data_IF_928497753747
#
_entry.id   IF_928497753747
#
_cell.length_a   1.000
_cell.length_b   1.000
_cell.length_c   1.000
_cell.angle_alpha   90.00
_cell.angle_beta   90.00
_cell.angle_gamma   90.00
#
_symmetry.space_group_name_H-M   'P 1'
#
loop_
_entity.id
_entity.type
_entity.pdbx_description
1 polymer ?
#
# COMPACT_ATOMS: atom_id res chain seq x y z
N UNK A 1 -58.23 39.81 -46.59
CA UNK A 1 -57.07 39.00 -46.51
C UNK A 1 -55.97 39.77 -46.11
N UNK A 2 -55.82 40.72 -46.20
CA UNK A 2 -54.78 42.11 -45.59
C UNK A 2 -54.22 41.68 -44.36
N UNK A 3 -54.92 41.17 -43.25
CA UNK A 3 -54.92 41.21 -41.51
C UNK A 3 -54.26 40.22 -41.60
N UNK A 4 -54.23 38.94 -42.26
CA UNK A 4 -53.56 37.76 -41.68
C UNK A 4 -52.00 37.23 -42.33
N UNK A 5 -51.56 38.26 -43.72
CA UNK A 5 -50.51 38.19 -43.98
C UNK A 5 -49.17 39.15 -43.22
N UNK A 6 -49.68 40.62 -42.42
CA UNK A 6 -49.43 41.05 -41.35
C UNK A 6 -48.84 40.29 -40.14
N UNK A 7 -50.05 39.58 -39.69
CA UNK A 7 -49.41 38.66 -38.41
C UNK A 7 -48.47 37.85 -38.38
N UNK A 8 -48.46 37.02 -39.90
CA UNK A 8 -47.70 36.01 -40.28
C UNK A 8 -46.05 36.27 -40.54
N UNK A 9 -45.66 38.33 -40.98
CA UNK A 9 -45.00 38.24 -40.94
C UNK A 9 -44.41 39.44 -39.82
N UNK A 10 -45.29 39.40 -38.96
CA UNK A 10 -44.79 39.81 -37.91
C UNK A 10 -43.89 38.35 -36.56
N UNK A 11 -44.98 37.16 -36.50
CA UNK A 11 -44.27 36.49 -36.03
C UNK A 11 -43.13 35.79 -36.54
N UNK A 12 -43.21 35.67 -37.68
CA UNK A 12 -41.39 35.44 -38.27
C UNK A 12 -40.47 36.18 -37.76
N UNK A 13 -40.46 37.63 -37.81
CA UNK A 13 -39.58 38.63 -37.22
C UNK A 13 -38.91 38.08 -35.88
N UNK A 14 -40.25 37.82 -35.21
CA UNK A 14 -39.78 37.70 -33.38
C UNK A 14 -38.93 36.14 -33.07
N UNK A 15 -39.50 35.74 -34.50
CA UNK A 15 -38.54 34.04 -34.17
C UNK A 15 -36.94 34.80 -34.47
N UNK A 16 -36.61 35.09 -35.26
CA UNK A 16 -35.36 35.37 -35.82
C UNK A 16 -34.40 36.92 -34.79
N UNK A 17 -35.48 37.05 -33.78
CA UNK A 17 -34.72 37.85 -32.77
C UNK A 17 -34.15 37.17 -31.40
N UNK A 18 -34.50 35.91 -31.54
CA UNK A 18 -34.20 35.24 -30.78
C UNK A 18 -32.51 35.54 -30.32
N UNK A 19 -31.81 35.76 -29.03
CA UNK A 19 -30.42 35.98 -29.06
C UNK A 19 -30.14 34.70 -28.95
N UNK A 20 -29.55 33.89 -30.43
CA UNK A 20 -28.34 33.20 -30.29
C UNK A 20 -27.72 33.21 -29.00
N UNK A 21 -27.94 32.66 -27.91
CA UNK A 21 -26.72 32.15 -26.92
C UNK A 21 -25.85 31.65 -27.49
N UNK A 22 -24.91 32.00 -28.40
CA UNK A 22 -23.81 32.14 -29.06
C UNK A 22 -22.68 31.32 -27.32
N UNK A 23 -23.00 29.75 -27.39
CA UNK A 23 -21.83 29.00 -26.40
C UNK A 23 -20.67 29.45 -27.14
N UNK A 24 -19.51 30.26 -26.48
CA UNK A 24 -18.76 30.50 -27.36
C UNK A 24 -17.87 29.31 -27.02
N UNK A 25 -17.02 28.57 -28.29
CA UNK A 25 -16.49 27.14 -27.84
C UNK A 25 -15.29 27.81 -27.40
N UNK A 26 -14.95 27.16 -26.09
CA UNK A 26 -14.10 26.99 -25.17
C UNK A 26 -12.44 27.54 -25.78
N UNK A 27 -12.02 28.79 -25.49
CA UNK A 27 -10.64 29.24 -26.16
C UNK A 27 -9.42 29.32 -25.25
N UNK A 28 -8.37 29.84 -25.95
CA UNK A 28 -7.40 29.78 -25.40
C UNK A 28 -6.85 31.21 -23.98
N UNK A 29 -8.38 32.06 -24.33
CA UNK A 29 -8.24 32.91 -23.32
C UNK A 29 -8.99 32.26 -22.11
N UNK A 30 -10.12 31.51 -22.43
CA UNK A 30 -10.96 30.45 -21.38
C UNK A 30 -9.77 29.93 -20.33
N UNK A 31 -9.13 29.51 -20.81
CA UNK A 31 -7.86 28.22 -20.62
C UNK A 31 -7.04 29.16 -19.40
N UNK A 32 -6.54 30.53 -19.70
CA UNK A 32 -6.06 31.72 -19.02
C UNK A 32 -6.88 32.04 -17.79
N UNK A 33 -8.40 32.56 -18.08
CA UNK A 33 -8.94 32.89 -16.87
C UNK A 33 -9.25 31.93 -15.83
N UNK A 34 -9.47 30.76 -16.25
CA UNK A 34 -9.63 29.57 -15.49
C UNK A 34 -8.11 29.09 -14.39
N UNK A 35 -6.95 29.58 -15.32
CA UNK A 35 -5.87 29.71 -14.57
C UNK A 35 -5.62 30.94 -13.48
N UNK A 36 -5.87 31.49 -13.84
CA UNK A 36 -5.96 33.00 -12.90
C UNK A 36 -7.20 32.98 -11.64
N UNK A 37 -8.25 32.18 -11.75
CA UNK A 37 -9.20 32.17 -10.48
C UNK A 37 -8.43 31.11 -10.30
N UNK A 38 -7.91 29.69 -10.56
CA UNK A 38 -7.34 28.90 -9.79
C UNK A 38 -6.07 29.42 -9.00
N UNK A 39 -5.35 30.52 -9.47
CA UNK A 39 -4.10 31.11 -8.52
C UNK A 39 -4.78 32.08 -7.80
N UNK A 40 -5.64 32.23 -7.72
CA UNK A 40 -6.61 33.68 -6.90
C UNK A 40 -7.04 32.55 -5.34
N UNK A 41 -7.48 31.55 -6.04
CA UNK A 41 -7.57 31.32 -5.23
C UNK A 41 -6.78 30.34 -3.84
N UNK A 42 -5.39 30.63 -3.92
CA UNK A 42 -4.41 29.98 -3.19
C UNK A 42 -3.90 31.02 -2.49
N UNK A 43 -4.14 30.46 -1.10
CA UNK A 43 -3.89 31.53 0.43
C UNK A 43 -2.44 31.29 0.26
N UNK A 44 -1.83 30.22 0.28
CA UNK A 44 -0.48 29.85 0.79
C UNK A 44 0.27 29.74 -0.47
N UNK A 45 0.99 30.31 -0.75
CA UNK A 45 2.54 29.35 -1.96
C UNK A 45 4.00 29.77 -1.23
N UNK A 46 4.30 29.36 -0.77
CA UNK A 46 5.87 30.15 0.03
C UNK A 46 7.18 29.37 -0.54
N UNK A 47 6.61 29.28 -2.22
CA UNK A 47 8.19 29.03 -3.35
C UNK A 47 7.63 30.10 -4.28
N UNK A 48 6.42 31.16 -3.68
CA UNK A 48 5.87 31.77 -5.32
C UNK A 48 6.18 31.38 -6.40
N UNK A 49 5.85 29.51 -6.28
CA UNK A 49 5.67 28.97 -8.14
C UNK A 49 4.71 29.72 -9.09
N UNK A 50 3.36 30.29 -8.04
CA UNK A 50 2.60 30.83 -9.10
C UNK A 50 3.04 32.21 -9.77
N UNK A 51 4.30 32.89 -8.66
CA UNK A 51 4.55 34.53 -9.38
C UNK A 51 4.51 34.80 -10.90
N UNK A 52 4.97 33.61 -11.89
CA UNK A 52 4.69 33.57 -13.38
C UNK A 52 3.36 33.93 -14.24
N UNK A 53 2.62 33.41 -13.02
CA UNK A 53 1.22 33.28 -13.50
C UNK A 53 0.57 35.08 -13.71
N UNK A 54 1.11 35.21 -14.63
CA UNK A 54 0.72 37.30 -14.49
C UNK A 54 0.97 37.58 -16.41
N UNK A 55 0.31 38.98 -16.47
CA UNK A 55 0.36 39.98 -18.10
C UNK A 55 1.53 39.69 -18.63
N UNK A 56 2.59 40.08 -17.42
CA UNK A 56 4.10 39.99 -18.31
C UNK A 56 4.47 39.33 -19.47
N UNK A 57 3.53 37.62 -19.25
CA UNK A 57 4.02 36.79 -19.76
C UNK A 57 2.91 35.90 -20.65
N UNK A 58 3.35 35.13 -21.57
CA UNK A 58 1.89 34.23 -22.26
C UNK A 58 1.83 32.99 -21.00
N UNK A 59 0.49 32.67 -20.97
CA UNK A 59 0.02 31.61 -19.63
C UNK A 59 0.68 30.07 -20.31
N UNK A 60 1.34 29.96 -21.24
CA UNK A 60 1.76 28.47 -22.16
C UNK A 60 3.33 28.58 -21.20
N UNK A 61 4.16 29.79 -20.93
CA UNK A 61 5.04 30.09 -20.12
C UNK A 61 4.77 29.88 -18.60
N UNK A 62 3.57 29.89 -18.00
CA UNK A 62 3.72 29.77 -16.80
C UNK A 62 3.95 28.15 -16.28
N UNK A 63 4.73 28.38 -14.91
CA UNK A 63 5.07 27.42 -14.57
C UNK A 63 3.99 26.39 -14.21
N UNK A 64 4.59 25.35 -13.89
CA UNK A 64 4.03 24.32 -14.12
C UNK A 64 2.84 23.96 -15.16
N UNK A 65 2.48 24.33 -16.11
CA UNK A 65 1.52 24.21 -16.61
C UNK A 65 2.26 23.90 -18.34
N UNK A 66 1.35 23.26 -18.54
CA UNK A 66 1.97 22.15 -19.92
C UNK A 66 0.57 21.85 -21.17
N UNK A 67 1.03 22.57 -22.30
CA UNK A 67 -0.33 23.26 -23.49
C UNK A 67 -0.08 22.14 -24.86
N UNK A 68 -0.72 21.88 -25.24
CA UNK A 68 -0.53 21.17 -26.77
C UNK A 68 0.17 22.24 -28.00
N UNK A 69 1.03 22.24 -28.45
CA UNK A 69 1.51 22.98 -29.49
C UNK A 69 1.16 22.65 -31.09
N UNK A 70 -0.46 22.99 -30.76
CA UNK A 70 -0.98 23.45 -31.93
C UNK A 70 -1.31 24.84 -32.47
N UNK A 71 -0.57 24.59 -34.46
CA UNK A 71 -0.76 26.29 -34.94
C UNK A 71 -2.09 26.42 -34.63
N UNK A 72 -2.95 26.25 -34.51
CA UNK A 72 -4.49 26.76 -34.47
C UNK A 72 -5.25 26.83 -33.09
N UNK A 73 -4.77 26.11 -31.93
CA UNK A 73 -5.04 26.24 -30.65
C UNK A 73 -4.36 25.77 -29.41
N UNK A 74 -3.61 27.05 -28.55
CA UNK A 74 -2.97 25.91 -27.36
C UNK A 74 -3.68 26.39 -26.82
N UNK A 75 -4.23 24.73 -25.92
CA UNK A 75 -4.81 24.41 -24.98
C UNK A 75 -4.36 23.98 -23.50
N UNK A 76 -4.26 23.97 -22.32
CA UNK A 76 -3.95 23.32 -21.23
C UNK A 76 -4.02 21.95 -21.34
N UNK A 77 -3.07 21.50 -20.99
CA UNK A 77 -3.20 19.57 -21.20
C UNK A 77 -2.75 18.85 -19.71
N UNK A 78 -1.80 19.84 -18.97
CA UNK A 78 -1.40 19.25 -17.59
C UNK A 78 -1.24 20.74 -17.06
N UNK A 79 -1.68 20.04 -15.74
CA UNK A 79 -1.36 21.32 -13.98
C UNK A 79 -0.31 20.52 -13.59
N UNK A 80 0.58 20.85 -13.00
CA UNK A 80 1.82 20.25 -12.36
C UNK A 80 2.09 21.40 -11.26
N UNK A 81 1.83 21.21 -10.30
CA UNK A 81 1.92 22.00 -9.15
C UNK A 81 2.31 21.23 -7.73
N UNK A 82 2.82 19.77 -8.25
CA UNK A 82 3.45 18.80 -7.08
C UNK A 82 4.69 19.82 -6.04
N UNK A 83 4.09 19.07 -4.87
CA UNK A 83 5.58 18.93 -4.31
C UNK A 83 5.54 20.57 -3.12
N UNK A 84 5.19 21.69 -3.34
CA UNK A 84 5.21 23.01 -3.77
C UNK A 84 4.12 23.51 -2.38
N UNK A 85 3.96 23.18 -1.38
CA UNK A 85 3.33 23.56 -0.01
C UNK A 85 1.91 24.46 -0.50
N UNK A 86 1.25 24.46 -1.70
CA UNK A 86 0.42 25.09 -1.70
C UNK A 86 -0.73 24.69 -0.68
N UNK A 87 -1.62 25.92 -0.28
CA UNK A 87 -2.52 25.53 0.21
C UNK A 87 -3.79 26.59 -0.01
N UNK A 88 -4.78 25.54 0.00
CA UNK A 88 -6.57 25.96 -0.47
C UNK A 88 -6.94 24.74 -1.23
N UNK A 89 -8.51 25.30 -0.55
CA UNK A 89 -9.48 24.32 -1.70
C UNK A 89 -9.20 24.20 -3.44
N UNK A 90 -9.32 22.90 -3.80
CA UNK A 90 -9.18 22.90 -5.11
C UNK A 90 -10.21 23.57 -5.85
N UNK A 91 -10.12 24.94 -6.52
CA UNK A 91 -11.17 25.41 -7.33
C UNK A 91 -11.98 25.14 -8.17
N UNK A 92 -13.15 25.12 -8.51
CA UNK A 92 -13.93 24.26 -9.42
C UNK A 92 -13.70 25.11 -10.76
N UNK A 93 -12.98 25.87 -10.98
CA UNK A 93 -12.62 26.73 -11.85
C UNK A 93 -11.82 25.71 -12.76
N UNK A 94 -11.06 24.81 -12.20
CA UNK A 94 -10.33 23.93 -12.77
C UNK A 94 -11.09 23.13 -14.12
N UNK A 95 -12.19 22.92 -13.86
CA UNK A 95 -13.19 22.26 -14.69
C UNK A 95 -13.34 22.78 -15.93
N UNK A 96 -13.03 24.29 -16.22
CA UNK A 96 -13.10 25.09 -17.31
C UNK A 96 -12.10 24.64 -18.37
N UNK A 97 -11.11 24.13 -17.95
CA UNK A 97 -9.63 23.57 -18.56
C UNK A 97 -10.18 22.30 -19.25
N UNK A 98 -10.96 22.12 -20.40
CA UNK A 98 -11.67 20.71 -20.64
C UNK A 98 -10.64 20.18 -21.98
N UNK A 99 -9.62 20.54 -21.89
CA UNK A 99 -8.22 19.83 -22.49
C UNK A 99 -7.63 19.12 -21.56
N UNK A 100 -7.80 19.43 -20.17
CA UNK A 100 -6.84 18.75 -19.21
C UNK A 100 -6.96 17.42 -19.09
N UNK A 101 -5.55 16.98 -19.26
CA UNK A 101 -5.20 15.23 -19.15
C UNK A 101 -4.52 15.10 -18.08
N UNK A 102 -3.72 16.05 -17.51
CA UNK A 102 -2.98 15.26 -16.14
C UNK A 102 -3.24 16.52 -14.92
N UNK A 103 -3.31 15.72 -14.32
CA UNK A 103 -3.73 16.79 -12.73
C UNK A 103 -2.21 16.25 -11.73
N UNK A 104 -1.26 17.10 -11.69
CA UNK A 104 -0.49 16.58 -10.63
C UNK A 104 -0.60 17.78 -9.29
N UNK A 105 -1.16 17.43 -8.10
CA UNK A 105 -1.23 17.96 -7.57
C UNK A 105 -0.96 17.85 -5.62
N UNK A 106 -0.35 16.51 -5.72
CA UNK A 106 -0.04 15.70 -5.01
C UNK A 106 1.20 16.26 -3.97
N UNK A 107 1.33 15.93 -2.88
CA UNK A 107 2.46 16.64 -1.23
C UNK A 107 1.78 18.29 -1.76
N UNK A 108 0.98 18.46 -1.28
CA UNK A 108 0.52 19.80 -0.92
C UNK A 108 -0.67 20.25 0.61
N UNK A 109 -0.78 20.90 0.66
CA UNK A 109 -1.57 21.18 1.38
C UNK A 109 -3.38 21.52 1.21
N UNK A 110 -3.84 20.97 0.15
CA UNK A 110 -4.76 21.27 -0.45
C UNK A 110 -5.90 20.79 -0.05
N UNK A 111 -6.77 21.24 1.23
CA UNK A 111 -7.92 21.39 2.03
C UNK A 111 -9.71 21.38 1.33
N UNK A 112 -10.55 20.38 2.01
CA UNK A 112 -11.62 20.95 1.28
C UNK A 112 -12.23 19.75 0.57
N UNK A 113 -13.26 19.95 -0.29
CA UNK A 113 -13.87 19.13 -1.19
C UNK A 113 -13.02 19.15 -2.67
N UNK A 114 -12.88 18.06 -3.62
CA UNK A 114 -12.59 17.59 -4.76
C UNK A 114 -13.98 18.06 -5.26
N UNK A 115 -13.79 19.16 -6.35
CA UNK A 115 -15.11 20.08 -7.00
C UNK A 115 -16.15 18.65 -7.70
N UNK A 116 -17.18 18.79 -7.37
CA UNK A 116 -18.15 18.20 -8.17
C UNK A 116 -17.85 18.20 -9.94
N UNK A 117 -17.73 19.09 -10.62
CA UNK A 117 -17.37 20.02 -11.98
C UNK A 117 -16.32 19.33 -12.46
N UNK A 118 -15.54 18.20 -11.74
CA UNK A 118 -14.45 17.83 -12.72
C UNK A 118 -15.23 16.63 -13.83
N UNK A 119 -16.40 16.41 -13.71
CA UNK A 119 -16.91 15.47 -14.84
C UNK A 119 -16.83 15.96 -16.49
N UNK A 120 -16.50 17.84 -16.03
CA UNK A 120 -16.21 18.21 -17.34
C UNK A 120 -15.05 18.20 -18.24
N UNK A 121 -14.46 17.44 -17.25
CA UNK A 121 -12.72 17.46 -17.76
C UNK A 121 -12.86 15.62 -18.66
N UNK A 122 -13.55 15.02 -19.04
CA UNK A 122 -13.73 14.19 -20.16
C UNK A 122 -12.61 13.38 -20.80
N UNK A 123 -11.62 14.40 -20.87
CA UNK A 123 -10.31 14.14 -21.45
C UNK A 123 -9.03 13.54 -20.28
N UNK A 124 -9.65 13.78 -18.94
CA UNK A 124 -8.76 13.54 -17.91
C UNK A 124 -8.12 12.21 -17.79
N UNK A 125 -7.02 11.73 -17.60
CA UNK A 125 -6.15 10.47 -17.96
C UNK A 125 -5.53 10.18 -16.65
N UNK A 126 -5.09 11.30 -16.38
CA UNK A 126 -4.14 11.12 -14.83
C UNK A 126 -4.60 12.08 -13.51
N UNK A 127 -4.96 11.51 -12.77
CA UNK A 127 -5.37 12.63 -11.78
C UNK A 127 -4.27 11.72 -10.16
N UNK A 128 -3.68 12.79 -9.78
CA UNK A 128 -2.94 12.35 -8.44
C UNK A 128 -3.18 14.05 -7.35
N UNK A 129 -3.55 13.65 -6.44
CA UNK A 129 -4.25 14.54 -5.43
C UNK A 129 -3.66 13.74 -4.15
N UNK A 130 -3.09 12.49 -4.08
CA UNK A 130 -2.22 12.28 -3.07
C UNK A 130 -1.46 13.39 -2.05
N UNK A 131 -1.19 12.67 -0.56
CA UNK A 131 -0.93 13.73 0.26
C UNK A 131 -1.25 15.12 0.66
N UNK A 132 -2.40 15.38 1.05
CA UNK A 132 -3.09 16.11 0.89
C UNK A 132 -3.81 16.16 2.07
N UNK A 133 -4.94 17.55 2.46
CA UNK A 133 -5.93 16.89 3.44
C UNK A 133 -7.43 17.47 2.81
N UNK A 134 -7.84 16.80 1.82
CA UNK A 134 -9.05 16.66 1.12
C UNK A 134 -9.85 15.75 1.51
N UNK A 135 -11.00 16.47 2.07
CA UNK A 135 -12.05 16.18 2.70
C UNK A 135 -13.32 15.24 1.61
N UNK A 136 -14.21 15.16 2.32
CA UNK A 136 -15.73 14.61 1.23
C UNK A 136 -15.82 13.23 1.35
N UNK A 137 -16.83 13.06 0.30
CA UNK A 137 -16.85 12.03 -0.27
C UNK A 137 -15.74 11.77 -2.30
N UNK A 138 -15.67 10.96 -2.26
CA UNK A 138 -14.91 10.70 -3.67
C UNK A 138 -15.92 10.82 -4.82
N UNK A 139 -15.73 11.96 -5.69
CA UNK A 139 -16.73 11.93 -6.85
C UNK A 139 -17.05 11.21 -7.73
N UNK A 140 -18.99 10.29 -7.46
CA UNK A 140 -19.02 9.22 -8.50
C UNK A 140 -18.75 9.98 -9.72
N UNK A 141 -18.56 11.36 -10.29
CA UNK A 141 -18.84 11.52 -11.60
C UNK A 141 -17.72 11.48 -12.35
N UNK A 142 -16.42 10.91 -11.77
CA UNK A 142 -15.17 10.59 -11.91
C UNK A 142 -15.21 9.72 -12.85
N UNK A 143 -16.57 9.05 -13.04
CA UNK A 143 -16.60 8.08 -13.78
C UNK A 143 -16.99 8.33 -15.31
N UNK A 144 -17.23 9.70 -15.60
CA UNK A 144 -17.29 9.93 -16.67
C UNK A 144 -15.58 10.53 -17.28
N UNK A 145 -15.20 10.65 -16.60
CA UNK A 145 -13.74 10.60 -17.54
C UNK A 145 -13.07 9.44 -17.65
N UNK A 146 -13.99 8.55 -19.09
CA UNK A 146 -13.59 7.35 -19.64
C UNK A 146 -12.27 7.52 -19.94
N UNK A 147 -10.80 8.06 -20.04
CA UNK A 147 -10.05 8.03 -20.37
C UNK A 147 -8.79 8.01 -19.60
N UNK A 148 -9.47 7.86 -17.93
CA UNK A 148 -8.61 7.97 -16.59
C UNK A 148 -8.17 6.40 -17.08
N UNK A 149 -6.54 6.92 -16.39
CA UNK A 149 -4.99 5.77 -16.38
C UNK A 149 -5.08 5.59 -14.91
N UNK A 150 -5.47 6.70 -14.28
CA UNK A 150 -4.38 7.25 -13.28
C UNK A 150 -5.48 7.26 -12.43
N UNK A 151 -5.90 7.30 -10.75
CA UNK A 151 -6.85 7.81 -10.01
C UNK A 151 -5.78 7.59 -8.48
N UNK A 152 -5.24 8.28 -8.10
CA UNK A 152 -4.24 8.40 -6.82
C UNK A 152 -4.74 9.56 -5.48
N UNK A 153 -5.22 9.31 -4.82
CA UNK A 153 -5.87 9.97 -3.61
C UNK A 153 -5.11 9.52 -2.21
N UNK A 154 -4.70 8.72 -2.39
CA UNK A 154 -3.96 8.18 -0.78
C UNK A 154 -3.56 9.57 -0.49
N UNK A 155 -3.46 9.21 0.99
CA UNK A 155 -3.28 10.23 2.21
C UNK A 155 -3.73 11.41 1.97
N UNK A 156 -5.29 11.19 2.05
CA UNK A 156 -6.23 12.41 2.51
C UNK A 156 -7.31 12.20 2.86
N UNK A 157 -8.43 13.03 3.45
CA UNK A 157 -8.78 12.52 4.78
C UNK A 157 -10.64 12.69 4.77
N UNK A 158 -10.65 11.92 2.84
CA UNK A 158 -11.92 11.63 1.89
C UNK A 158 -12.75 10.68 3.11
N UNK A 159 -14.20 10.56 2.77
CA UNK A 159 -14.77 9.64 3.60
C UNK A 159 -16.12 9.17 2.53
N UNK A 160 -17.55 8.74 3.21
CA UNK A 160 -18.02 8.44 2.49
C UNK A 160 -18.00 6.77 1.50
N UNK A 161 -18.61 6.46 0.93
CA UNK A 161 -19.14 5.33 0.28
C UNK A 161 -17.72 5.42 -0.94
N UNK A 162 -17.20 3.85 -1.41
CA UNK A 162 -16.54 3.81 -2.62
C UNK A 162 -17.63 3.94 -3.73
N UNK A 163 -17.64 5.09 -4.33
CA UNK A 163 -18.44 4.90 -5.84
C UNK A 163 -18.87 3.88 -6.75
N UNK A 164 -19.91 3.31 -6.91
CA UNK A 164 -19.49 2.06 -7.34
C UNK A 164 -19.67 2.13 -9.07
N UNK A 165 -19.85 3.41 -9.69
CA UNK A 165 -19.51 4.30 -11.15
C UNK A 165 -18.08 4.15 -11.47
N UNK A 166 -17.21 4.25 -11.00
CA UNK A 166 -15.83 4.22 -11.05
C UNK A 166 -15.47 2.83 -11.51
N UNK A 167 -16.13 1.74 -11.49
CA UNK A 167 -15.97 0.25 -12.10
C UNK A 167 -16.25 0.71 -13.78
N UNK A 168 -16.54 1.63 -14.07
CA UNK A 168 -17.09 2.20 -15.75
C UNK A 168 -15.68 2.50 -16.23
N UNK A 169 -14.55 2.72 -15.56
CA UNK A 169 -13.44 3.16 -16.25
C UNK A 169 -12.35 2.11 -16.55
N UNK A 170 -12.96 1.35 -17.51
CA UNK A 170 -12.36 0.62 -18.44
C UNK A 170 -10.56 0.51 -19.03
N UNK A 171 -10.20 2.04 -18.56
CA UNK A 171 -8.63 2.12 -19.18
C UNK A 171 -8.39 2.50 -17.86
N UNK A 172 -8.63 1.85 -16.80
CA UNK A 172 -7.80 2.59 -15.67
C UNK A 172 -7.24 1.46 -15.32
N UNK A 173 -5.81 2.14 -14.83
CA UNK A 173 -4.34 0.76 -14.89
C UNK A 173 -3.94 1.14 -13.52
N UNK A 174 -4.57 2.25 -12.52
CA UNK A 174 -4.15 2.67 -10.78
C UNK A 174 -5.39 3.05 -10.44
N UNK A 175 -5.94 2.42 -9.44
CA UNK A 175 -6.45 3.09 -8.40
C UNK A 175 -6.04 2.84 -7.20
N UNK A 176 -5.72 4.00 -6.28
CA UNK A 176 -5.55 4.35 -4.83
C UNK A 176 -6.18 4.89 -3.82
N UNK A 177 -6.72 4.90 -2.80
CA UNK A 177 -8.01 4.97 -2.54
C UNK A 177 -7.63 5.11 -0.73
N UNK A 178 -6.44 4.98 -0.21
CA UNK A 178 -5.81 4.86 1.25
C UNK A 178 -5.88 5.94 1.73
N UNK A 179 -7.22 6.29 2.51
CA UNK A 179 -7.69 7.89 2.99
C UNK A 179 -8.04 7.67 4.17
N UNK A 180 -8.29 6.39 4.99
CA UNK A 180 -8.37 6.53 6.84
C UNK A 180 -10.04 6.53 6.80
N UNK A 181 -10.93 6.87 5.60
CA UNK A 181 -12.41 7.12 6.07
C UNK A 181 -13.22 6.62 5.32
N UNK A 182 -12.92 6.03 4.51
CA UNK A 182 -14.03 5.19 3.39
C UNK A 182 -14.31 4.05 4.09
N UNK A 183 -15.80 3.55 3.88
CA UNK A 183 -16.85 2.66 4.37
C UNK A 183 -17.54 2.61 3.44
N UNK A 184 -18.40 1.42 4.01
CA UNK A 184 -19.20 0.30 3.20
C UNK A 184 -18.46 -0.68 2.63
N UNK A 185 -18.89 -1.26 1.60
CA UNK A 185 -18.10 -2.82 0.53
C UNK A 185 -17.83 -2.07 -0.57
N UNK A 186 -16.35 -3.06 -0.54
CA UNK A 186 -15.72 -2.95 -2.19
C UNK A 186 -17.07 -2.91 -3.48
N UNK A 187 -17.08 -2.19 -4.32
CA UNK A 187 -17.84 -2.09 -5.11
C UNK A 187 -18.20 -3.40 -6.24
N UNK A 188 -18.91 -4.31 -6.22
CA UNK A 188 -18.89 -5.70 -7.29
C UNK A 188 -18.21 -5.44 -8.31
N UNK A 189 -18.55 -3.77 -8.92
CA UNK A 189 -18.40 -3.67 -10.32
C UNK A 189 -16.99 -3.41 -11.04
N UNK A 190 -16.06 -2.90 -9.49
CA UNK A 190 -14.65 -3.25 -9.54
C UNK A 190 -13.88 -4.38 -10.29
N UNK A 191 -14.67 -5.62 -10.46
CA UNK A 191 -13.86 -6.90 -11.23
C UNK A 191 -14.38 -6.11 -12.68
N UNK A 192 -15.46 -5.40 -13.56
CA UNK A 192 -14.91 -4.98 -14.87
C UNK A 192 -14.08 -3.70 -15.54
N UNK A 193 -13.12 -3.61 -14.09
CA UNK A 193 -11.74 -2.55 -14.26
C UNK A 193 -10.72 -3.40 -15.26
N UNK A 194 -10.94 -3.62 -16.48
CA UNK A 194 -10.29 -4.75 -17.20
C UNK A 194 -9.17 -3.90 -17.91
N UNK A 195 -8.57 -2.84 -17.21
CA UNK A 195 -6.75 -2.51 -17.60
C UNK A 195 -6.36 -2.79 -16.18
N UNK A 196 -7.06 -2.31 -15.02
CA UNK A 196 -6.17 -2.61 -13.95
C UNK A 196 -4.93 -3.28 -13.56
N UNK A 197 -4.19 -2.45 -13.10
CA UNK A 197 -3.03 -3.16 -12.35
C UNK A 197 -2.49 -3.29 -10.96
N UNK A 198 -3.04 -1.94 -10.69
CA UNK A 198 -2.86 -1.52 -9.19
C UNK A 198 -4.08 -1.17 -8.37
N UNK A 199 -4.82 -1.82 -7.73
CA UNK A 199 -5.64 -1.57 -6.87
C UNK A 199 -5.07 -1.46 -5.63
N UNK A 200 -5.64 -0.63 -4.55
CA UNK A 200 -5.15 -0.14 -2.98
C UNK A 200 -6.69 0.44 -2.49
N UNK A 201 -7.03 -0.18 -1.76
CA UNK A 201 -8.32 0.23 -1.13
C UNK A 201 -7.79 0.20 0.94
N UNK A 202 -6.51 0.06 1.36
CA UNK A 202 -5.96 -0.19 2.34
C UNK A 202 -6.34 0.99 3.08
N UNK A 203 -6.02 0.82 4.67
CA UNK A 203 -6.32 1.90 5.50
C UNK A 203 -6.95 2.61 5.03
N UNK A 204 -8.75 2.00 5.66
CA UNK A 204 -10.12 2.32 5.29
C UNK A 204 -10.92 1.67 6.47
N UNK A 205 -12.00 1.68 6.33
CA UNK A 205 -13.10 1.39 7.55
C UNK A 205 -14.20 0.73 6.30
N UNK A 206 -13.27 -0.23 5.05
CA UNK A 206 -14.46 -1.03 4.64
C UNK A 206 -15.19 -2.17 5.41
N UNK A 207 -16.15 -3.01 4.93
CA UNK A 207 -16.86 -3.85 5.25
C UNK A 207 -16.89 -4.62 4.41
N UNK A 208 -17.92 -6.11 5.01
CA UNK A 208 -18.53 -7.29 4.12
C UNK A 208 -17.04 -7.66 3.50
N UNK A 209 -17.59 -9.05 1.96
CA UNK A 209 -16.42 -9.38 1.96
C UNK A 209 -15.83 -9.15 0.16
N UNK A 210 -14.59 -9.38 -0.11
CA UNK A 210 -13.92 -9.04 -0.75
C UNK A 210 -14.90 -9.76 -2.51
N UNK A 211 -15.35 -8.82 -3.68
CA UNK A 211 -16.17 -9.42 -4.46
C UNK A 211 -15.65 -10.52 -5.49
N UNK A 212 -16.27 -11.69 -5.74
CA UNK A 212 -15.89 -12.76 -6.35
C UNK A 212 -15.26 -12.24 -7.63
N UNK A 213 -15.53 -11.05 -8.52
CA UNK A 213 -15.30 -10.33 -9.43
C UNK A 213 -13.52 -9.41 -9.54
N UNK A 214 -13.41 -9.28 -8.61
CA UNK A 214 -11.96 -8.92 -8.17
C UNK A 214 -10.82 -10.37 -9.43
N UNK A 215 -11.40 -11.12 -8.74
CA UNK A 215 -10.84 -12.21 -9.52
C UNK A 215 -10.72 -12.47 -10.77
N UNK A 216 -11.78 -11.56 -11.48
CA UNK A 216 -11.88 -11.65 -12.91
C UNK A 216 -10.97 -10.58 -13.77
N UNK A 217 -9.91 -10.04 -13.06
CA UNK A 217 -9.44 -8.88 -13.57
C UNK A 217 -7.99 -9.74 -14.00
N UNK A 218 -7.94 -9.54 -15.21
CA UNK A 218 -6.84 -10.36 -15.94
C UNK A 218 -5.05 -9.78 -15.69
N UNK A 219 -4.88 -8.65 -15.70
CA UNK A 219 -4.23 -7.28 -15.39
C UNK A 219 -3.71 -7.10 -13.94
N UNK A 220 -3.97 -7.67 -12.88
CA UNK A 220 -4.29 -7.39 -12.02
C UNK A 220 -2.51 -7.75 -11.43
N UNK A 221 -1.44 -6.88 -10.82
CA UNK A 221 -0.14 -7.16 -10.39
C UNK A 221 -0.05 -6.80 -8.91
N UNK A 222 -0.83 -5.45 -8.73
CA UNK A 222 -0.61 -5.61 -7.15
C UNK A 222 -2.22 -5.02 -6.48
N UNK A 223 -2.78 -6.06 -5.58
CA UNK A 223 -4.06 -5.58 -4.81
C UNK A 223 -4.03 -5.77 -3.24
N UNK A 224 -4.31 -4.86 -3.08
CA UNK A 224 -4.08 -4.34 -1.33
C UNK A 224 -5.35 -3.89 -0.91
N UNK A 225 -6.00 -3.99 0.55
CA UNK A 225 -7.00 -4.01 1.08
C UNK A 225 -6.67 -3.89 2.43
N UNK A 226 -4.87 -3.67 2.95
CA UNK A 226 -4.89 -4.17 4.32
C UNK A 226 -5.42 -2.76 5.42
N UNK A 227 -5.57 -3.34 6.40
CA UNK A 227 -6.01 -2.38 7.19
C UNK A 227 -7.36 -1.88 7.03
N UNK A 228 -8.30 -2.70 7.10
CA UNK A 228 -9.61 -2.75 7.05
C UNK A 228 -10.59 -3.49 7.55
N UNK A 229 -11.64 -3.83 7.76
CA UNK A 229 -12.51 -4.51 8.13
C UNK A 229 -13.79 -5.92 7.58
N UNK A 230 -12.99 -6.07 6.65
CA UNK A 230 -13.00 -6.95 5.47
C UNK A 230 -13.17 -8.14 5.92
N UNK A 231 -13.88 -9.19 6.14
CA UNK A 231 -14.57 -9.99 6.15
C UNK A 231 -14.63 -11.34 5.15
N UNK A 232 -14.72 -12.79 5.20
CA UNK A 232 -15.11 -13.58 4.53
C UNK A 232 -13.80 -14.29 4.07
N UNK A 233 -14.16 -14.64 2.74
CA UNK A 233 -12.75 -15.45 2.06
C UNK A 233 -12.43 -14.67 0.64
N UNK A 234 -11.06 -15.07 0.49
CA UNK A 234 -10.44 -14.68 -0.58
C UNK A 234 -11.11 -15.67 -1.80
N UNK A 235 -11.51 -14.56 -3.04
CA UNK A 235 -12.46 -15.27 -3.87
C UNK A 235 -10.59 -16.31 -4.75
N UNK A 236 -11.06 -17.75 -4.85
CA UNK A 236 -10.41 -18.61 -5.25
C UNK A 236 -9.43 -17.93 -6.56
N UNK A 237 -10.19 -17.33 -7.39
CA UNK A 237 -9.94 -16.87 -8.84
C UNK A 237 -8.72 -15.87 -8.54
N UNK A 238 -8.38 -14.95 -7.25
CA UNK A 238 -7.24 -13.88 -6.90
C UNK A 238 -5.78 -14.85 -6.85
N UNK A 239 -5.87 -16.16 -6.19
CA UNK A 239 -5.11 -17.25 -6.15
C UNK A 239 -4.71 -18.22 -7.31
N UNK A 240 -5.61 -17.69 -8.65
CA UNK A 240 -4.63 -18.06 -9.66
C UNK A 240 -4.39 -16.75 -10.74
N UNK A 241 -3.58 -16.32 -10.09
CA UNK A 241 -3.26 -14.94 -11.32
C UNK A 241 -1.91 -14.85 -11.26
N UNK A 242 -1.07 -15.42 -12.23
CA UNK A 242 -0.22 -15.14 -12.53
C UNK A 242 0.41 -14.17 -12.53
N UNK A 243 -0.56 -12.93 -12.93
CA UNK A 243 0.16 -12.00 -13.20
C UNK A 243 0.44 -11.14 -11.58
N UNK A 244 -0.15 -11.23 -10.52
CA UNK A 244 -0.27 -10.96 -9.21
C UNK A 244 1.51 -11.07 -8.76
N UNK A 245 2.14 -9.92 -8.24
CA UNK A 245 3.19 -9.87 -7.37
C UNK A 245 3.02 -9.60 -5.99
N UNK A 246 2.07 -9.11 -5.79
CA UNK A 246 1.60 -8.27 -4.12
C UNK A 246 0.44 -8.80 -4.11
N UNK A 247 0.18 -9.24 -2.81
CA UNK A 247 -1.14 -9.18 -2.07
C UNK A 247 -1.22 -9.18 -0.93
N UNK A 248 -1.70 -8.36 -0.39
CA UNK A 248 -1.67 -7.45 0.86
C UNK A 248 -3.33 -6.69 1.44
N UNK A 249 -3.39 -7.97 2.38
CA UNK A 249 -4.66 -8.13 3.26
C UNK A 249 -4.57 -8.05 4.41
N UNK A 250 -3.27 -7.81 5.43
CA UNK A 250 -3.01 -7.72 6.69
C UNK A 250 -3.97 -6.67 7.42
N UNK A 251 -3.97 -6.89 8.37
CA UNK A 251 -5.28 -6.19 9.78
C UNK A 251 -7.06 -5.89 8.87
N UNK A 252 -7.27 -7.39 8.77
CA UNK A 252 -8.50 -7.47 8.57
C UNK A 252 -9.58 -8.70 9.33
N UNK A 253 -10.42 -9.25 8.62
CA UNK A 253 -11.31 -10.13 9.45
C UNK A 253 -11.55 -11.29 8.87
N UNK A 254 -10.30 -11.63 7.48
CA UNK A 254 -10.87 -12.60 6.52
C UNK A 254 -10.32 -13.81 7.15
N UNK A 255 -11.01 -14.79 7.01
CA UNK A 255 -11.02 -16.37 7.41
C UNK A 255 -10.95 -17.41 6.36
N UNK A 256 -10.12 -18.47 5.93
CA UNK A 256 -9.40 -18.93 4.72
C UNK A 256 -8.17 -20.10 5.22
N UNK A 257 -8.42 -20.77 4.65
CA UNK A 257 -6.69 -21.50 4.23
C UNK A 257 -6.21 -20.85 3.41
N UNK A 258 -4.98 -21.01 3.01
CA UNK A 258 -4.33 -21.29 2.01
C UNK A 258 -4.07 -22.21 1.05
N UNK A 259 -4.67 -22.45 -0.25
CA UNK A 259 -4.57 -23.24 -1.59
C UNK A 259 -3.36 -24.36 -1.50
N UNK A 260 -3.23 -25.12 -1.40
CA UNK A 260 -2.38 -26.28 -1.53
C UNK A 260 -1.50 -25.94 -2.45
N UNK A 261 -1.93 -25.16 -3.54
CA UNK A 261 -0.94 -24.83 -4.82
C UNK A 261 -0.84 -23.99 -5.02
N UNK A 262 -0.84 -23.06 -3.90
CA UNK A 262 -0.39 -21.17 -4.39
C UNK A 262 0.55 -20.86 -5.00
N UNK A 263 1.68 -21.63 -4.14
CA UNK A 263 3.21 -21.25 -4.66
C UNK A 263 3.61 -21.19 -6.58
N UNK A 264 2.25 -22.26 -7.07
CA UNK A 264 2.23 -22.64 -8.50
C UNK A 264 1.88 -22.09 -8.80
N UNK A 265 0.44 -21.04 -8.52
CA UNK A 265 -0.28 -20.49 -9.16
C UNK A 265 -0.23 -19.08 -8.89
N UNK A 266 0.85 -19.02 -8.34
CA UNK A 266 1.31 -17.98 -7.93
C UNK A 266 2.25 -17.38 -8.30
N UNK A 267 3.45 -17.60 -9.36
CA UNK A 267 4.70 -18.28 -9.71
C UNK A 267 5.37 -16.54 -9.78
N UNK A 268 4.69 -15.87 -9.90
CA UNK A 268 5.69 -14.20 -9.74
C UNK A 268 5.33 -13.33 -8.49
N UNK A 269 4.62 -14.04 -7.24
CA UNK A 269 4.62 -13.76 -6.18
C UNK A 269 5.61 -13.01 -5.65
N UNK A 270 5.87 -11.97 -5.26
CA UNK A 270 6.41 -11.18 -4.43
C UNK A 270 6.81 -10.69 -2.76
N UNK A 271 5.34 -10.25 -2.53
CA UNK A 271 4.92 -10.05 -1.79
C UNK A 271 3.82 -10.35 -1.13
N UNK A 272 3.75 -11.46 0.20
CA UNK A 272 2.39 -12.30 0.57
C UNK A 272 2.53 -11.65 2.08
N UNK A 273 1.77 -10.44 2.09
CA UNK A 273 1.09 -10.08 3.62
C UNK A 273 -0.70 -10.26 3.92
N UNK A 274 -0.42 -11.11 5.12
CA UNK A 274 -1.25 -11.59 5.22
C UNK A 274 -1.75 -11.62 6.72
N UNK A 275 -0.93 -11.39 7.24
CA UNK A 275 -0.66 -10.97 9.33
C UNK A 275 -1.78 -10.45 9.73
N UNK A 276 -2.31 -10.18 10.64
CA UNK A 276 -3.54 -10.00 11.71
C UNK A 276 -5.06 -10.06 10.82
N UNK A 277 -5.48 -11.20 10.70
CA UNK A 277 -6.71 -11.64 10.34
C UNK A 277 -7.16 -13.67 10.70
N UNK A 278 -8.00 -13.88 10.45
CA UNK A 278 -8.04 -15.37 11.07
C UNK A 278 -8.00 -16.14 10.42
N UNK A 279 -6.70 -16.55 9.15
CA UNK A 279 -6.28 -17.40 8.49
C UNK A 279 -6.19 -18.57 9.39
N UNK A 280 -6.44 -19.77 9.02
CA UNK A 280 -5.81 -21.12 9.57
C UNK A 280 -5.09 -22.35 8.86
N UNK A 281 -5.05 -23.29 9.48
CA UNK A 281 -4.45 -24.50 8.80
C UNK A 281 -2.69 -24.66 8.58
N UNK A 282 -2.25 -25.44 8.01
CA UNK A 282 -1.11 -25.60 7.64
C UNK A 282 -0.25 -24.32 6.80
N UNK A 283 0.65 -24.20 6.69
CA UNK A 283 1.61 -23.35 5.68
C UNK A 283 1.59 -24.30 3.99
N UNK A 284 1.10 -24.17 3.23
CA UNK A 284 1.36 -24.94 2.17
C UNK A 284 2.76 -25.19 1.74
N UNK A 285 3.43 -26.45 1.34
CA UNK A 285 4.63 -26.67 1.10
C UNK A 285 5.03 -26.09 -0.40
N UNK A 286 3.42 -25.75 -1.14
CA UNK A 286 3.68 -25.12 -2.63
C UNK A 286 4.47 -24.06 -2.94
N UNK A 287 4.35 -23.07 -1.56
CA UNK A 287 4.42 -21.71 -0.77
C UNK A 287 6.04 -21.57 -1.54
N UNK A 288 6.70 -22.50 -1.24
CA UNK A 288 8.19 -22.88 -1.48
C UNK A 288 8.71 -22.54 -2.89
N UNK A 289 7.95 -22.67 -3.85
CA UNK A 289 7.59 -23.09 -5.44
C UNK A 289 7.59 -21.27 -5.69
N UNK A 290 7.32 -20.22 -4.81
CA UNK A 290 6.81 -19.15 -5.50
C UNK A 290 8.54 -18.44 -5.56
N UNK A 291 9.25 -18.97 -6.20
CA UNK A 291 10.66 -18.25 -5.96
C UNK A 291 11.32 -16.76 -6.48
N UNK A 292 10.46 -15.74 -6.43
CA UNK A 292 10.43 -14.67 -6.45
C UNK A 292 10.04 -13.52 -5.36
N UNK A 293 9.57 -14.86 -4.33
CA UNK A 293 9.12 -14.59 -2.63
C UNK A 293 9.91 -13.69 -2.04
N UNK A 294 9.97 -12.37 -1.79
CA UNK A 294 10.66 -11.90 -0.91
C UNK A 294 10.48 -11.26 0.50
N UNK A 295 8.73 -11.02 1.00
CA UNK A 295 8.50 -10.89 1.71
C UNK A 295 7.11 -11.90 2.12
N UNK A 296 7.42 -12.70 3.13
CA UNK A 296 5.87 -13.47 3.45
C UNK A 296 6.20 -13.14 4.84
N UNK A 297 4.94 -12.50 5.15
CA UNK A 297 3.96 -12.01 6.75
C UNK A 297 2.69 -13.27 6.44
N UNK A 298 2.97 -14.26 7.63
CA UNK A 298 1.97 -14.97 8.16
C UNK A 298 1.44 -14.84 9.59
N UNK A 299 1.60 -13.79 10.35
CA UNK A 299 1.88 -13.57 11.67
C UNK A 299 0.43 -13.16 11.97
N UNK A 300 0.21 -13.69 13.57
CA UNK A 300 -1.30 -13.27 14.24
C UNK A 300 -2.18 -14.20 13.56
N UNK A 301 -2.48 -15.43 13.45
CA UNK A 301 -2.88 -16.34 12.43
C UNK A 301 -3.52 -17.56 13.82
N UNK A 302 -4.12 -18.21 12.98
CA UNK A 302 -4.19 -19.58 13.29
C UNK A 302 -3.69 -21.04 12.78
N UNK A 303 -2.69 -20.48 11.71
CA UNK A 303 -1.84 -21.41 11.19
C UNK A 303 -1.16 -22.31 12.16
N UNK A 304 -1.16 -23.61 11.76
CA UNK A 304 -0.43 -24.54 12.74
C UNK A 304 -0.01 -25.63 11.92
N UNK A 305 0.46 -26.59 12.26
CA UNK A 305 1.51 -27.68 11.89
C UNK A 305 3.05 -27.56 11.74
N UNK A 306 3.59 -28.12 10.81
CA UNK A 306 4.81 -27.65 10.70
C UNK A 306 5.45 -26.68 9.69
N UNK A 307 6.52 -25.92 9.59
CA UNK A 307 7.06 -25.11 8.82
C UNK A 307 7.29 -25.68 7.45
N UNK A 308 6.74 -26.10 6.54
CA UNK A 308 7.62 -26.31 5.36
C UNK A 308 8.97 -26.43 5.21
N UNK A 309 10.27 -27.27 5.28
CA UNK A 309 11.56 -27.65 4.94
C UNK A 309 12.29 -26.77 4.10
N UNK A 310 11.72 -26.83 3.27
CA UNK A 310 12.17 -26.35 1.90
C UNK A 310 11.93 -25.00 1.50
N UNK A 311 12.01 -23.82 2.36
CA UNK A 311 11.93 -22.31 2.41
C UNK A 311 13.22 -22.18 1.92
N UNK A 312 14.19 -22.57 1.63
CA UNK A 312 15.42 -22.52 1.18
C UNK A 312 15.65 -22.48 -0.29
N UNK A 313 14.42 -22.64 -0.83
CA UNK A 313 14.05 -22.56 -1.75
C UNK A 313 13.36 -21.32 -2.44
N UNK A 314 13.37 -20.26 -1.91
CA UNK A 314 13.20 -19.06 -1.71
C UNK A 314 13.88 -17.81 -1.93
N UNK A 315 15.10 -18.05 -2.63
CA UNK A 315 16.56 -17.25 -2.75
C UNK A 315 16.79 -15.72 -2.53
N UNK A 316 15.37 -15.34 -2.98
CA UNK A 316 14.52 -13.49 -2.64
C UNK A 316 14.43 -13.20 -1.80
N UNK A 317 14.13 -13.87 -0.23
CA UNK A 317 13.50 -13.74 0.52
C UNK A 317 14.23 -12.77 1.72
N UNK A 318 13.42 -11.75 2.25
CA UNK A 318 14.56 -10.68 3.03
C UNK A 318 13.76 -10.55 4.12
N UNK A 319 12.17 -11.03 4.04
CA UNK A 319 11.30 -10.90 5.69
C UNK A 319 10.47 -12.74 5.68
N UNK A 320 10.90 -12.69 6.87
CA UNK A 320 9.99 -13.78 7.28
C UNK A 320 9.43 -13.49 8.47
N UNK A 321 8.09 -13.75 8.68
CA UNK A 321 6.98 -13.22 9.73
C UNK A 321 6.34 -14.52 9.79
N UNK A 322 6.25 -15.55 10.74
CA UNK A 322 5.36 -16.66 11.08
C UNK A 322 5.42 -15.95 12.79
N UNK A 323 5.65 -15.40 13.11
CA UNK A 323 4.75 -15.25 14.63
C UNK A 323 2.96 -15.18 15.33
N UNK A 324 2.55 -15.35 16.39
CA UNK A 324 1.70 -15.26 16.81
C UNK A 324 0.66 -16.28 16.25
N UNK A 325 1.08 -17.37 15.96
CA UNK A 325 0.84 -18.42 15.41
C UNK A 325 0.54 -20.01 16.63
N UNK A 326 0.44 -20.92 15.59
CA UNK A 326 0.17 -22.11 16.63
C UNK A 326 1.07 -23.49 15.88
N UNK A 327 1.86 -22.52 15.43
CA UNK A 327 3.00 -23.59 14.70
C UNK A 327 4.26 -24.18 15.44
N UNK A 328 4.86 -25.55 15.25
CA UNK A 328 5.36 -26.14 16.55
C UNK A 328 5.98 -27.45 15.58
N UNK A 329 6.48 -28.03 16.83
CA UNK A 329 7.16 -29.15 17.23
C UNK A 329 8.43 -29.12 16.67
N UNK A 330 8.82 -28.73 15.25
CA UNK A 330 10.23 -28.59 14.81
C UNK A 330 11.09 -27.49 14.47
N UNK A 331 11.79 -27.30 14.65
CA UNK A 331 12.86 -25.86 13.72
C UNK A 331 13.66 -26.29 12.62
N UNK A 332 13.62 -27.82 12.15
CA UNK A 332 14.01 -28.21 10.72
C UNK A 332 14.12 -27.35 9.97
N UNK A 333 13.18 -26.65 10.01
CA UNK A 333 13.16 -25.30 8.17
C UNK A 333 14.53 -25.01 8.44
N UNK A 334 14.46 -24.39 10.14
CA UNK A 334 16.14 -23.49 9.75
C UNK A 334 17.15 -23.69 9.43
N UNK A 335 17.30 -25.12 9.11
CA UNK A 335 18.70 -25.59 8.21
C UNK A 335 18.15 -25.75 6.49
N UNK A 336 17.10 -25.41 6.34
CA UNK A 336 17.16 -24.41 4.88
C UNK A 336 17.01 -23.36 4.25
N UNK A 337 16.78 -22.83 5.90
CA UNK A 337 16.53 -21.26 5.27
C UNK A 337 17.77 -20.73 5.18
N UNK A 338 19.13 -21.49 5.67
CA UNK A 338 20.53 -21.14 5.17
C UNK A 338 21.08 -20.82 3.89
N UNK A 339 20.02 -20.91 3.11
CA UNK A 339 20.11 -20.91 2.00
C UNK A 339 19.39 -19.36 1.38
N UNK A 340 18.68 -19.09 1.97
CA UNK A 340 18.14 -17.50 1.74
C UNK A 340 19.44 -16.37 2.44
N UNK A 341 19.92 -16.08 1.05
CA UNK A 341 21.46 -15.23 1.60
C UNK A 341 20.67 -13.54 1.68
N UNK A 342 20.02 -13.53 1.60
CA UNK A 342 19.45 -11.59 1.76
C UNK A 342 18.09 -11.97 2.66
N UNK A 343 18.33 -12.70 3.66
CA UNK A 343 17.39 -12.90 4.96
C UNK A 343 18.03 -11.98 5.75
N UNK A 344 16.74 -10.78 6.30
CA UNK A 344 17.37 -9.62 7.05
C UNK A 344 16.65 -9.49 8.15
N UNK A 345 15.53 -10.28 7.94
CA UNK A 345 14.64 -10.26 9.66
C UNK A 345 13.66 -11.78 9.07
N UNK A 346 13.59 -12.40 10.70
CA UNK A 346 13.04 -13.21 10.94
C UNK A 346 12.21 -13.61 12.09
N UNK A 347 11.11 -13.37 11.99
CA UNK A 347 10.76 -13.44 13.04
C UNK A 347 9.48 -14.96 13.67
N UNK A 348 9.81 -15.88 14.40
CA UNK A 348 8.76 -16.99 14.77
C UNK A 348 8.41 -17.30 16.19
N UNK A 349 8.39 -15.32 16.78
CA UNK A 349 8.23 -15.74 18.24
C UNK A 349 6.70 -15.86 17.86
N UNK A 350 6.23 -16.54 19.66
CA UNK A 350 4.97 -16.60 20.34
C UNK A 350 4.35 -17.81 19.46
N UNK A 351 5.07 -18.62 19.24
CA UNK A 351 4.59 -20.22 18.65
C UNK A 351 4.77 -21.46 19.33
N UNK A 352 4.60 -22.82 19.00
CA UNK A 352 4.92 -23.79 19.80
C UNK A 352 5.82 -24.55 19.19
N UNK A 353 6.96 -23.79 18.76
CA UNK A 353 8.93 -24.75 18.73
C UNK A 353 9.06 -25.59 19.59
N UNK A 354 9.21 -26.43 19.61
CA UNK A 354 10.28 -26.97 20.46
C UNK A 354 11.41 -27.53 19.98
N UNK A 355 12.34 -28.21 21.04
CA UNK A 355 13.46 -29.45 20.51
C UNK A 355 14.31 -28.24 20.97
N UNK A 356 15.74 -28.11 20.65
CA UNK A 356 16.78 -27.53 20.86
C UNK A 356 16.97 -26.79 18.69
N UNK A 357 17.73 -25.71 19.32
CA UNK A 357 18.34 -24.73 18.55
C UNK A 357 19.29 -25.58 17.79
N UNK A 358 19.00 -25.46 16.01
CA UNK A 358 20.25 -26.24 15.22
C UNK A 358 21.05 -25.77 15.11
N UNK A 359 22.51 -26.19 15.09
CA UNK A 359 23.94 -25.76 15.16
C UNK A 359 23.83 -24.79 13.66
N UNK A 360 23.43 -25.16 12.45
CA UNK A 360 23.39 -24.28 11.53
C UNK A 360 22.62 -22.70 11.80
N UNK A 361 22.12 -22.63 12.49
CA UNK A 361 21.40 -21.12 12.91
C UNK A 361 22.36 -20.21 12.92
N UNK A 362 23.36 -20.35 13.04
CA UNK A 362 24.36 -19.54 12.74
C UNK A 362 24.82 -19.30 11.72
N UNK A 363 24.79 -20.19 10.40
CA UNK A 363 24.84 -19.84 8.91
C UNK A 363 23.30 -19.46 8.65
N UNK A 364 22.27 -18.91 9.05
CA UNK A 364 21.75 -18.19 8.54
C UNK A 364 22.25 -16.11 7.44
N UNK A 365 21.49 -15.73 7.16
CA UNK A 365 22.27 -14.89 6.06
C UNK A 365 22.90 -14.01 7.24
N UNK A 366 24.00 -13.22 6.28
CA UNK A 366 25.22 -12.72 7.33
C UNK A 366 24.57 -10.74 7.29
N UNK A 367 23.28 -10.72 6.36
CA UNK A 367 22.79 -9.53 6.62
C UNK A 367 21.23 -9.08 7.21
N UNK A 368 21.34 -10.77 8.32
CA UNK A 368 20.25 -10.99 9.13
C UNK A 368 20.46 -10.16 10.57
N UNK A 369 19.59 -8.92 10.90
CA UNK A 369 19.25 -8.07 11.40
C UNK A 369 18.42 -7.76 12.59
N UNK A 370 17.14 -8.60 12.11
CA UNK A 370 16.35 -9.06 13.43
C UNK A 370 16.28 -10.41 13.45
N UNK A 371 16.12 -10.78 14.63
CA UNK A 371 16.16 -12.32 14.90
C UNK A 371 15.27 -12.42 16.45
N UNK A 372 13.82 -13.59 16.03
CA UNK A 372 13.03 -13.35 17.33
C UNK A 372 12.87 -14.52 17.23
N UNK A 373 12.56 -14.86 18.55
CA UNK A 373 12.01 -16.86 18.77
C UNK A 373 11.30 -16.38 20.36
N UNK A 374 10.95 -15.75 20.69
CA UNK A 374 10.37 -15.30 22.20
C UNK A 374 9.10 -16.18 22.37
N UNK A 375 8.52 -16.49 23.44
CA UNK A 375 7.14 -17.13 23.49
C UNK A 375 7.11 -18.48 23.08
N UNK A 376 8.19 -19.36 22.83
CA UNK A 376 8.42 -20.68 22.19
C UNK A 376 8.39 -21.74 23.28
N UNK A 377 8.69 -23.07 23.15
CA UNK A 377 9.09 -24.33 24.26
C UNK A 377 10.26 -24.31 23.69
N UNK A 378 11.40 -23.82 23.09
CA UNK A 378 12.60 -23.93 22.53
C UNK A 378 13.62 -24.53 23.91
N UNK A 379 14.49 -25.39 23.97
CA UNK A 379 15.16 -26.14 24.93
C UNK A 379 17.02 -26.05 24.39
N UNK A 380 17.37 -26.75 25.66
CA UNK A 380 18.92 -26.73 25.84
C UNK A 380 19.70 -25.51 25.75
N UNK A 381 20.66 -25.59 25.75
CA UNK A 381 21.80 -24.18 25.86
C UNK A 381 21.74 -23.63 24.16
N UNK A 382 22.09 -22.57 24.30
CA UNK A 382 22.09 -21.73 23.06
C UNK A 382 23.52 -21.39 22.15
N UNK A 383 23.50 -22.30 20.62
CA UNK A 383 24.36 -22.69 20.28
C UNK A 383 25.58 -21.61 20.10
N UNK A 384 26.81 -21.44 20.02
CA UNK A 384 27.79 -20.72 20.28
C UNK A 384 27.87 -20.33 18.61
N UNK A 385 27.51 -21.13 17.54
CA UNK A 385 27.70 -20.62 16.37
C UNK A 385 26.71 -19.18 16.27
N UNK A 386 25.66 -19.29 16.78
CA UNK A 386 25.02 -17.85 16.91
C UNK A 386 25.61 -16.37 16.80
N UNK A 387 26.72 -17.05 17.17
CA UNK A 387 27.81 -15.74 17.37
C UNK A 387 28.24 -15.14 15.82
N UNK A 388 27.67 -15.84 15.10
CA UNK A 388 28.40 -15.51 13.56
C UNK A 388 27.22 -14.86 13.08
N UNK A 389 26.04 -14.68 13.73
CA UNK A 389 25.45 -13.16 13.03
C UNK A 389 25.42 -12.11 13.65
N UNK A 390 26.75 -11.54 13.05
CA UNK A 390 27.57 -10.46 13.41
C UNK A 390 26.90 -9.38 13.27
N UNK A 391 25.57 -9.42 12.41
CA UNK A 391 25.08 -7.93 11.83
C UNK A 391 23.41 -7.80 12.77
N UNK A 392 23.52 -8.66 13.92
CA UNK A 392 22.32 -8.44 14.49
C UNK A 392 22.42 -7.05 15.48
N UNK A 393 20.63 -6.70 14.95
CA UNK A 393 20.20 -4.89 16.22
C UNK A 393 19.12 -5.54 16.52
N UNK A 394 18.16 -6.66 16.33
CA UNK A 394 17.56 -6.99 17.67
C UNK A 394 17.53 -8.71 17.47
N UNK A 395 18.02 -8.77 18.87
CA UNK A 395 17.78 -10.64 19.20
C UNK A 395 17.18 -11.06 20.80
N UNK A 396 15.85 -11.32 20.03
CA UNK A 396 14.56 -12.42 21.53
C UNK A 396 14.55 -13.62 21.51
N UNK A 397 14.63 -14.23 22.29
CA UNK A 397 14.71 -15.68 23.23
C UNK A 397 13.92 -15.45 24.24
N UNK A 398 13.66 -14.51 24.79
CA UNK A 398 12.87 -14.80 25.93
C UNK A 398 11.56 -15.96 25.86
N UNK A 399 11.19 -15.83 27.28
CA UNK A 399 9.72 -16.38 27.76
C UNK A 399 10.18 -18.44 26.70
N UNK A 400 11.11 -18.85 26.88
CA UNK A 400 11.85 -20.24 26.35
C UNK A 400 12.06 -21.34 27.32
N UNK A 401 12.43 -22.01 27.07
CA UNK A 401 13.23 -23.28 27.97
C UNK A 401 15.02 -23.32 27.56
N UNK A 402 15.57 -22.21 27.79
CA UNK A 402 16.74 -22.15 27.67
C UNK A 402 17.41 -22.55 28.81
N UNK A 403 18.89 -23.18 28.44
CA UNK A 403 19.47 -24.02 29.70
C UNK A 403 21.03 -23.80 29.81
N UNK A 404 21.52 -23.33 30.40
CA UNK A 404 23.42 -23.02 30.32
C UNK A 404 23.59 -21.75 30.40
N UNK A 405 24.67 -21.46 30.21
CA UNK A 405 25.28 -19.95 30.56
C UNK A 405 24.94 -19.18 28.95
N UNK A 406 24.98 -17.88 29.37
CA UNK A 406 24.89 -16.55 28.28
C UNK A 406 26.26 -17.12 27.31
N UNK A 407 26.47 -17.51 26.30
CA UNK A 407 27.74 -17.51 25.20
C UNK A 407 28.37 -16.29 25.48
N UNK A 408 29.87 -16.75 25.46
CA UNK A 408 30.41 -15.29 25.77
C UNK A 408 30.80 -14.52 24.08
N UNK A 409 30.83 -15.69 22.81
CA UNK A 409 30.43 -15.43 21.81
C UNK A 409 29.82 -13.94 21.41
N UNK A 410 28.83 -13.98 22.20
CA UNK A 410 27.61 -12.70 21.80
C UNK A 410 27.94 -11.39 22.03
N UNK A 411 29.33 -11.77 22.95
CA UNK A 411 30.57 -10.17 22.38
C UNK A 411 30.83 -9.97 21.18
N UNK A 412 30.26 -10.46 20.10
CA UNK A 412 30.45 -10.44 18.76
C UNK A 412 29.30 -9.49 17.84
N UNK A 413 28.95 -9.18 19.06
CA UNK A 413 27.28 -8.61 18.59
C UNK A 413 27.26 -6.80 18.67
N UNK A 414 28.67 -6.28 18.10
CA UNK A 414 28.61 -4.79 18.16
C UNK A 414 27.71 -4.00 17.63
N UNK A 415 26.40 -4.60 16.66
CA UNK A 415 25.49 -3.67 16.33
C UNK A 415 24.27 -4.02 17.19
N UNK A 416 24.15 -5.37 18.23
CA UNK A 416 22.90 -5.18 18.88
C UNK A 416 22.22 -3.94 19.92
N UNK A 417 21.03 -3.83 19.48
CA UNK A 417 20.24 -3.01 20.42
C UNK A 417 19.77 -3.69 21.27
N UNK A 418 19.27 -4.30 20.87
CA UNK A 418 17.62 -5.01 21.74
C UNK A 418 17.63 -6.49 21.91
N UNK A 419 18.63 -6.88 23.46
CA UNK A 419 18.96 -8.35 23.59
C UNK A 419 17.48 -8.61 24.83
N UNK A 420 16.98 -9.55 24.47
CA UNK A 420 16.02 -10.31 25.65
C UNK A 420 16.64 -11.54 25.85
N UNK A 421 16.47 -12.41 27.10
CA UNK A 421 16.83 -13.47 27.68
C UNK A 421 15.73 -14.17 28.54
N UNK A 422 15.42 -13.23 29.13
CA UNK A 422 14.76 -13.40 30.47
C UNK A 422 13.63 -14.14 30.00
N UNK A 423 12.85 -14.87 30.90
CA UNK A 423 11.54 -16.37 31.17
C UNK A 423 12.20 -17.54 30.63
N UNK A 424 13.83 -17.53 31.26
CA UNK A 424 14.02 -18.60 30.37
C UNK A 424 15.45 -19.50 31.60
N UNK A 425 15.55 -20.70 31.79
CA UNK A 425 16.40 -21.78 32.77
C UNK A 425 17.94 -21.31 32.30
N UNK A 426 18.34 -19.86 32.36
CA UNK A 426 20.09 -19.86 31.67
C UNK A 426 20.66 -19.34 33.21
N UNK A 427 21.74 -20.11 33.76
CA UNK A 427 22.30 -19.98 34.57
C UNK A 427 23.51 -19.07 34.58
N UNK A 428 24.28 -18.68 36.04
CA UNK A 428 25.67 -18.02 35.86
C UNK A 428 25.61 -16.73 36.04
N UNK A 429 26.70 -15.70 36.37
CA UNK A 429 26.48 -14.57 36.37
C UNK A 429 26.52 -13.83 35.03
N UNK A 430 25.86 -12.44 35.04
CA UNK A 430 26.10 -11.73 34.09
C UNK A 430 27.72 -11.38 33.29
N UNK A 431 27.32 -12.05 32.09
CA UNK A 431 28.93 -11.61 31.76
C UNK A 431 29.40 -10.17 31.01
N UNK A 432 30.92 -10.05 31.73
CA UNK A 432 31.21 -8.62 31.60
C UNK A 432 31.43 -7.88 30.21
N UNK A 433 31.54 -8.99 29.37
CA UNK A 433 31.32 -8.36 28.03
C UNK A 433 29.72 -7.69 27.72
N UNK A 434 29.26 -7.76 28.28
CA UNK A 434 27.55 -7.06 28.03
C UNK A 434 27.64 -5.45 28.55
N UNK A 435 28.86 -5.02 28.76
CA UNK A 435 29.55 -3.73 28.93
C UNK A 435 30.24 -3.57 28.12
N UNK A 436 30.70 -4.09 26.75
CA UNK A 436 31.44 -3.69 26.03
C UNK A 436 30.39 -3.36 24.58
N UNK A 437 29.16 -3.68 24.77
CA UNK A 437 27.74 -3.90 23.51
C UNK A 437 27.36 -2.31 23.71
N UNK A 438 28.66 -1.54 22.89
CA UNK A 438 28.24 -0.09 23.37
C UNK A 438 26.87 0.50 22.64
N UNK A 439 26.35 -0.35 21.29
CA UNK A 439 24.94 0.01 20.99
C UNK A 439 23.72 -0.27 21.27
N UNK A 440 23.72 -1.22 22.25
CA UNK A 440 22.52 -1.83 23.03
C UNK A 440 21.84 -0.67 24.32
N UNK A 441 20.72 -1.04 24.15
CA UNK A 441 19.78 0.34 24.36
C UNK A 441 18.74 -0.23 25.43
N UNK A 442 18.23 -1.35 24.77
CA UNK A 442 17.34 -2.73 25.70
C UNK A 442 17.90 -3.96 25.91
N UNK A 443 18.47 -4.15 27.18
CA UNK A 443 18.86 -5.83 27.73
C UNK A 443 17.79 -6.02 28.92
N UNK A 444 17.14 -7.10 28.63
CA UNK A 444 15.98 -8.11 29.62
C UNK A 444 16.48 -9.09 29.76
N UNK A 445 16.70 -9.26 31.03
CA UNK A 445 17.55 -10.53 31.38
C UNK A 445 16.86 -11.03 32.52
N UNK A 446 15.48 -10.42 33.28
CA UNK A 446 15.14 -10.87 34.50
C UNK A 446 15.19 -12.46 34.39
N UNK A 447 14.94 -12.67 35.89
CA UNK A 447 15.05 -14.38 36.21
C UNK A 447 16.36 -14.94 36.09
N UNK A 448 17.79 -14.22 35.22
CA UNK A 448 18.77 -15.80 35.28
C UNK A 448 19.23 -15.65 36.09
N UNK A 449 19.90 -16.43 36.38
CA UNK A 449 20.26 -17.13 37.91
C UNK A 449 19.68 -17.30 38.78
N UNK A 450 18.54 -17.33 39.33
CA UNK A 450 17.25 -17.60 39.97
C UNK A 450 17.07 -19.52 40.03
N UNK A 451 18.48 -20.10 40.78
CA UNK A 451 17.51 -21.03 40.60
C UNK A 451 16.32 -22.14 41.53
N UNK A 452 15.41 -21.80 40.70
CA UNK A 452 14.24 -22.72 41.78
C UNK A 452 15.01 -23.78 42.76
N UNK A 453 14.73 -23.30 43.78
CA UNK A 453 15.16 -24.14 45.16
C UNK A 453 13.47 -24.82 45.31
#
# INVERSE_FOLDING_TARGET
MHLHVILLFSVNLLYLLQPTITVNAPTNETDRLALIKFKESITHDPHMMLSSWNDSMHFCNWFGITFTCGRRHQRVTALDLQGYKLRRSISPHISNLTFLRIIYLQNNSFYGKIPHDVDHLFRLEEVYLNNNTLEGEVPSILSNCSNARIINFNWNELNGKIPAELGSLKKLKLLRLGVYNLTGRIPPSFGNLSSIRVLSLAINKLVGNIPYRIGHLKSLVYFSISSNKISGTIPSSLYNKSSLQIISVSVNQLNDTLPANIGLSLPNLKVLLFGSNDFSGPIPISLCNASQLQILDLSEKKFSGLVPTNLGNLPDLHWLDLSNNYLGRSLDFLKSLTNCIKLDKLDLSTNQFGGVLPIPVGNLSTQLTELYFEANEISGTIPITLGNLVNLIGLGMDDNLFTGLIPTIFEKFQKIQVLHLNGNRLLGELPTFIGNLTQLFLLDLDEIGRAHV
#
